data_IF_415403238014
#
_entry.id   IF_415403238014
#
_cell.length_a   1.000
_cell.length_b   1.000
_cell.length_c   1.000
_cell.angle_alpha   90.00
_cell.angle_beta   90.00
_cell.angle_gamma   90.00
#
_symmetry.space_group_name_H-M   'P 1'
#
loop_
_entity.id
_entity.type
_entity.pdbx_description
1 polymer ?
#
# COMPACT_ATOMS: atom_id res chain seq x y z
N UNK A 1 9.96 -5.84 -1.95
CA UNK A 1 10.53 -6.48 -0.57
C UNK A 1 11.45 -6.67 -1.00
N UNK A 2 12.07 -7.99 -1.83
CA UNK A 2 13.39 -8.90 -2.29
C UNK A 2 14.19 -7.76 -2.85
N UNK A 3 13.64 -7.40 -3.52
CA UNK A 3 14.53 -6.44 -4.25
C UNK A 3 15.44 -5.34 -3.70
N UNK A 4 14.72 -5.05 -2.59
CA UNK A 4 15.30 -3.67 -1.63
C UNK A 4 15.94 -4.41 -0.41
N UNK A 5 16.14 -5.76 -0.24
CA UNK A 5 16.99 -6.49 0.45
C UNK A 5 18.34 -6.70 0.01
N UNK A 6 18.04 -6.32 -0.84
CA UNK A 6 19.64 -6.73 -1.96
C UNK A 6 20.50 -5.70 -2.31
N UNK A 7 19.77 -4.40 -2.52
CA UNK A 7 20.44 -3.38 -3.18
C UNK A 7 19.89 -2.04 -1.70
N UNK A 8 21.41 -1.22 -2.13
CA UNK A 8 21.50 -0.07 -1.56
C UNK A 8 20.82 1.43 -2.27
N UNK A 9 19.58 2.28 -1.52
CA UNK A 9 18.87 3.36 -1.82
C UNK A 9 17.69 3.20 -1.57
N UNK A 10 16.85 4.09 -2.23
CA UNK A 10 15.40 4.29 -2.10
C UNK A 10 14.87 3.58 -3.31
N UNK A 11 14.08 2.51 -2.43
CA UNK A 11 12.94 1.65 -3.53
C UNK A 11 11.79 1.99 -3.43
N UNK A 12 10.88 2.59 -4.20
CA UNK A 12 9.73 2.70 -4.34
C UNK A 12 8.77 2.19 -4.97
N UNK A 13 7.69 1.78 -4.06
CA UNK A 13 6.77 0.73 -4.64
C UNK A 13 5.15 1.07 -4.22
N UNK A 14 4.88 1.32 -6.07
CA UNK A 14 3.22 1.88 -5.55
C UNK A 14 2.35 0.53 -5.76
N UNK A 15 1.85 0.35 -5.38
CA UNK A 15 0.70 -0.74 -5.16
C UNK A 15 -0.81 -0.14 -4.63
N UNK A 16 -1.99 -1.09 -5.40
CA UNK A 16 -2.96 -0.52 -4.95
C UNK A 16 -3.18 -1.73 -3.61
N UNK A 17 -4.48 -1.88 -2.59
CA UNK A 17 -4.97 -2.04 -1.18
C UNK A 17 -5.09 -3.62 -1.39
N UNK A 18 -5.73 -3.78 -2.82
CA UNK A 18 -6.11 -5.74 -3.12
C UNK A 18 -4.69 -6.37 -2.82
N UNK A 19 -3.70 -5.71 -3.97
CA UNK A 19 -2.61 -6.32 -3.85
C UNK A 19 -1.49 -6.38 -2.67
N UNK A 20 -1.65 -5.13 -2.13
CA UNK A 20 -1.08 -5.11 -0.91
C UNK A 20 -1.50 -6.07 0.16
N UNK A 21 -2.98 -6.17 0.33
CA UNK A 21 -3.10 -6.98 1.58
C UNK A 21 -2.88 -8.39 1.05
N UNK A 22 -3.46 -9.17 -0.22
CA UNK A 22 -3.10 -10.12 -0.70
C UNK A 22 -1.15 -10.36 -0.34
N UNK A 23 -0.57 -9.48 -0.29
CA UNK A 23 1.06 -9.39 -0.42
C UNK A 23 2.05 -9.08 1.09
N UNK A 24 1.47 -8.47 2.36
CA UNK A 24 1.27 -8.17 3.16
C UNK A 24 2.86 -9.19 3.74
N UNK A 25 2.16 -10.19 3.73
CA UNK A 25 3.28 -11.22 4.57
C UNK A 25 4.74 -11.03 3.83
N UNK A 26 4.88 -10.48 2.38
CA UNK A 26 5.81 -10.28 2.35
C UNK A 26 6.75 -9.03 3.14
N UNK A 27 6.16 -8.48 3.45
CA UNK A 27 6.76 -7.51 4.81
C UNK A 27 7.28 -8.04 5.85
N UNK A 28 6.86 -9.44 6.58
CA UNK A 28 7.56 -10.19 7.37
C UNK A 28 9.29 -10.26 7.61
N UNK A 29 9.57 -9.57 7.78
CA UNK A 29 11.66 -9.99 7.33
C UNK A 29 12.07 -9.45 8.70
N UNK A 30 13.22 -10.01 9.20
CA UNK A 30 13.69 -9.95 10.15
C UNK A 30 13.79 -7.84 10.18
N UNK A 31 14.32 -7.42 8.80
CA UNK A 31 15.03 -5.87 9.07
C UNK A 31 14.39 -5.62 7.62
N UNK A 32 13.29 -4.55 7.54
CA UNK A 32 12.78 -4.17 6.19
C UNK A 32 13.89 -2.82 6.20
N UNK A 33 13.98 -3.09 4.90
CA UNK A 33 15.19 -1.86 4.21
C UNK A 33 14.42 -0.37 4.65
N UNK A 34 15.29 0.63 5.53
CA UNK A 34 14.70 1.71 5.87
C UNK A 34 14.99 2.42 4.44
N UNK A 35 15.13 2.12 3.21
CA UNK A 35 15.04 3.02 2.24
C UNK A 35 13.92 2.18 1.36
N UNK A 36 12.84 1.57 1.63
CA UNK A 36 11.95 1.48 1.01
C UNK A 36 10.79 2.67 1.19
N UNK A 37 10.49 2.57 0.05
CA UNK A 37 9.01 3.63 0.01
C UNK A 37 7.76 2.94 -0.65
N UNK A 38 6.85 2.90 0.43
CA UNK A 38 5.53 2.17 -0.31
C UNK A 38 4.42 3.42 -0.34
N UNK A 39 3.65 3.76 -1.65
CA UNK A 39 3.06 4.53 -1.82
C UNK A 39 1.48 3.11 -1.92
N UNK A 40 0.66 3.30 -1.01
CA UNK A 40 -0.43 2.77 -1.70
C UNK A 40 -1.41 3.35 -2.10
N UNK A 41 -2.42 2.93 -2.68
CA UNK A 41 -3.55 3.55 -3.30
C UNK A 41 -4.56 2.51 -2.92
N UNK A 42 -5.73 3.11 -1.80
CA UNK A 42 -6.57 2.38 -1.63
C UNK A 42 -7.91 3.13 -1.85
N UNK A 43 -8.44 2.67 -2.63
CA UNK A 43 -9.86 2.68 -3.39
C UNK A 43 -11.11 1.78 -2.63
N UNK A 44 -10.34 1.02 -1.89
CA UNK A 44 -11.66 -0.12 -1.11
C UNK A 44 -12.11 -1.35 -1.67
N UNK A 45 -11.44 -1.20 -3.08
CA UNK A 45 -12.07 -3.11 -3.61
C UNK A 45 -10.29 -3.19 -5.07
N UNK A 46 -10.70 -4.19 -5.30
CA UNK A 46 -9.99 -4.83 -6.56
C UNK A 46 -10.51 -4.00 -7.80
N UNK A 47 -10.36 -2.90 -8.40
CA UNK A 47 -10.70 -2.03 -9.75
C UNK A 47 -10.99 -2.53 -10.78
N UNK A 48 -9.61 -3.14 -10.91
CA UNK A 48 -9.83 -4.08 -12.28
C UNK A 48 -10.34 -5.12 -12.59
N UNK A 49 -11.39 -6.04 -11.60
CA UNK A 49 -11.78 -6.78 -11.58
C UNK A 49 -13.60 -6.31 -12.14
N UNK A 50 -13.63 -5.38 -12.08
CA UNK A 50 -14.59 -4.33 -12.87
C UNK A 50 -14.52 -4.71 -14.31
N UNK A 51 -13.62 -4.31 -14.88
CA UNK A 51 -13.69 -4.39 -16.21
C UNK A 51 -13.22 -5.89 -17.06
N UNK A 52 -13.17 -6.73 -16.17
CA UNK A 52 -12.76 -8.71 -16.38
C UNK A 52 -14.21 -9.10 -17.16
N UNK A 53 -14.31 -9.20 -18.89
CA UNK A 53 -15.22 -9.93 -18.82
C UNK A 53 -15.48 -11.20 -17.93
N UNK A 54 -16.83 -11.59 -17.46
CA UNK A 54 -17.04 -12.92 -17.06
C UNK A 54 -17.49 -12.75 -15.68
N UNK A 55 -16.34 -11.67 -14.61
CA UNK A 55 -16.28 -11.40 -13.59
C UNK A 55 -17.40 -9.96 -13.02
N UNK A 56 -17.19 -9.29 -13.82
CA UNK A 56 -18.44 -7.85 -13.89
C UNK A 56 -19.80 -8.31 -13.04
N UNK A 57 -20.22 -9.50 -13.80
CA UNK A 57 -21.48 -9.75 -13.57
C UNK A 57 -21.93 -10.69 -12.59
N UNK A 58 -20.87 -11.23 -11.93
CA UNK A 58 -20.16 -12.14 -10.95
C UNK A 58 -20.87 -11.69 -9.72
N UNK A 59 -22.05 -11.92 -9.21
CA UNK A 59 -22.31 -11.60 -7.65
C UNK A 59 -21.30 -11.92 -6.27
N UNK A 60 -20.33 -12.66 -6.41
CA UNK A 60 -19.52 -13.44 -5.71
C UNK A 60 -18.19 -12.15 -5.76
N UNK A 61 -17.96 -11.56 -6.92
CA UNK A 61 -17.19 -10.40 -7.45
C UNK A 61 -16.66 -9.83 -6.15
N UNK A 62 -17.73 -8.76 -5.61
CA UNK A 62 -17.43 -7.99 -4.66
C UNK A 62 -17.30 -8.51 -2.85
N UNK A 63 -17.67 -9.60 -2.78
CA UNK A 63 -17.47 -10.03 -1.57
C UNK A 63 -16.27 -11.16 -1.23
N UNK A 64 -15.75 -11.44 -2.75
CA UNK A 64 -14.66 -12.95 -2.41
C UNK A 64 -13.32 -12.41 -3.51
N UNK A 65 -13.52 -11.82 -4.87
CA UNK A 65 -12.47 -11.71 -5.67
C UNK A 65 -12.09 -10.37 -4.91
N UNK A 66 -12.64 -8.96 -5.37
CA UNK A 66 -12.30 -7.51 -5.25
C UNK A 66 -12.26 -6.80 -4.09
N UNK A 67 -12.98 -7.78 -2.56
CA UNK A 67 -13.17 -7.41 -1.43
C UNK A 67 -13.31 -5.36 -1.92
N UNK A 68 -14.72 -5.67 -2.06
CA UNK A 68 -15.54 -4.33 -2.61
C UNK A 68 -16.49 -4.12 -0.84
N UNK A 69 -16.78 -3.20 -1.23
CA UNK A 69 -17.55 -3.10 0.29
C UNK A 69 -16.96 -2.33 1.88
N UNK A 70 -15.64 -3.15 1.91
CA UNK A 70 -14.84 -2.71 3.01
C UNK A 70 -13.92 -1.81 2.47
N UNK A 71 -13.47 -0.67 3.05
CA UNK A 71 -12.17 0.00 2.80
C UNK A 71 -11.74 -0.15 4.60
N UNK A 72 -10.17 -1.28 4.13
CA UNK A 72 -9.34 -1.62 5.19
C UNK A 72 -8.33 -0.82 5.13
N UNK A 73 -7.52 -0.19 6.34
CA UNK A 73 -6.33 0.62 6.67
C UNK A 73 -4.83 -0.06 6.53
N UNK A 74 -4.43 -0.07 6.20
CA UNK A 74 -3.20 -0.73 6.29
C UNK A 74 -2.23 0.04 7.62
N UNK A 75 -2.77 0.61 8.05
CA UNK A 75 -1.61 1.00 9.50
C UNK A 75 -1.64 -0.05 10.37
N UNK A 76 -2.40 -0.58 10.86
CA UNK A 76 -2.10 -2.21 11.72
C UNK A 76 -0.86 -2.91 10.74
N UNK A 77 -1.26 -3.20 9.68
CA UNK A 77 0.10 -4.00 9.49
C UNK A 77 1.58 -3.07 9.51
N UNK A 78 1.45 -2.04 9.23
CA UNK A 78 2.96 -0.80 9.03
C UNK A 78 3.29 -1.55 10.31
N UNK A 79 2.45 -0.95 11.17
CA UNK A 79 2.44 -0.69 13.17
C UNK A 79 3.49 -2.28 13.51
N UNK A 80 2.47 -3.27 13.04
CA UNK A 80 3.46 -4.60 12.99
C UNK A 80 4.20 -4.86 12.95
N UNK A 81 5.15 -4.28 11.84
CA UNK A 81 6.41 -4.73 11.35
C UNK A 81 7.25 -3.40 11.03
N UNK A 82 6.84 -2.29 11.97
CA UNK A 82 7.79 -1.24 12.33
C UNK A 82 7.76 -0.27 11.51
N UNK A 83 6.89 -0.32 10.46
CA UNK A 83 6.58 0.73 9.53
C UNK A 83 6.48 2.25 9.63
N UNK A 84 7.06 3.34 9.24
CA UNK A 84 6.56 4.70 9.45
C UNK A 84 5.20 4.84 8.55
N UNK A 85 3.74 5.40 9.32
CA UNK A 85 2.49 5.05 8.03
C UNK A 85 2.65 6.59 8.38
N UNK A 86 2.15 6.96 7.40
CA UNK A 86 1.14 8.26 7.27
C UNK A 86 -0.42 8.27 6.05
N UNK A 87 -1.74 8.75 6.77
CA UNK A 87 -2.52 8.62 5.83
C UNK A 87 -2.86 10.00 5.04
N UNK A 88 -2.92 10.02 3.92
CA UNK A 88 -3.56 11.14 2.41
C UNK A 88 -4.99 10.72 2.70
N UNK A 89 -5.96 11.78 2.75
CA UNK A 89 -6.93 11.60 2.44
C UNK A 89 -7.56 12.97 1.28
N UNK A 90 -6.46 14.06 1.11
CA UNK A 90 -6.53 15.06 0.38
C UNK A 90 -5.43 15.37 -0.22
N UNK A 91 -5.13 16.21 -1.75
CA UNK A 91 -4.24 16.20 -2.00
C UNK A 91 -2.96 16.86 -1.55
N UNK A 92 -3.50 17.70 -0.23
CA UNK A 92 -2.32 18.97 0.29
C UNK A 92 -1.93 17.54 1.45
N UNK A 93 -2.65 17.26 2.10
CA UNK A 93 -2.16 15.82 3.12
C UNK A 93 -1.22 14.61 2.25
N UNK A 94 -1.50 14.44 0.72
CA UNK A 94 -0.03 13.85 0.41
C UNK A 94 0.77 14.26 -0.30
N UNK A 95 0.85 15.44 0.01
CA UNK A 95 1.92 16.96 -0.55
C UNK A 95 2.62 16.73 0.72
N UNK A 96 1.46 17.32 2.02
CA UNK A 96 2.90 16.94 2.86
C UNK A 96 3.81 16.16 3.70
N UNK A 97 2.67 14.72 3.17
CA UNK A 97 3.35 13.43 3.70
C UNK A 97 4.63 13.04 2.73
N UNK A 98 4.84 13.72 1.47
CA UNK A 98 5.68 13.50 0.37
C UNK A 98 7.19 14.40 0.83
N UNK A 99 7.13 15.23 1.46
CA UNK A 99 8.24 16.06 1.78
C UNK A 99 9.61 15.54 2.51
N UNK A 100 9.11 14.81 3.64
CA UNK A 100 10.15 13.95 3.91
C UNK A 100 10.43 12.54 3.43
N UNK A 101 9.80 11.71 2.34
CA UNK A 101 9.56 10.60 1.71
C UNK A 101 10.85 10.75 1.22
N UNK A 102 11.66 11.58 0.68
CA UNK A 102 12.61 11.40 -0.20
C UNK A 102 13.88 11.44 0.49
N UNK A 103 13.73 11.23 1.91
CA UNK A 103 15.14 11.54 2.76
C UNK A 103 15.85 9.80 2.71
N UNK A 104 16.69 9.39 2.53
CA UNK A 104 17.63 8.75 2.40
C UNK A 104 18.33 8.30 3.89
N UNK A 105 18.32 9.35 4.99
CA UNK A 105 19.06 9.26 5.84
C UNK A 105 17.66 8.74 6.78
N UNK A 106 16.14 8.65 6.84
CA UNK A 106 15.39 7.85 7.00
C UNK A 106 15.88 6.47 7.81
N UNK A 107 15.61 6.19 8.84
CA UNK A 107 15.75 5.00 10.30
C UNK A 107 15.05 3.60 9.79
N UNK A 108 13.55 3.81 9.01
CA UNK A 108 12.59 2.90 9.22
C UNK A 108 12.20 3.11 7.24
N UNK A 109 11.71 2.10 7.01
CA UNK A 109 11.00 1.87 5.86
C UNK A 109 9.56 3.12 6.25
N UNK A 110 8.90 3.03 5.03
CA UNK A 110 8.20 4.05 4.95
C UNK A 110 6.92 3.70 4.44
N UNK A 111 5.19 3.90 4.57
CA UNK A 111 4.33 4.15 3.87
C UNK A 111 3.31 4.94 3.84
N UNK A 112 3.20 5.60 2.53
CA UNK A 112 1.67 6.79 2.81
C UNK A 112 0.78 5.80 2.27
N UNK A 113 -0.08 6.04 2.83
CA UNK A 113 -2.00 5.24 2.55
C UNK A 113 -2.20 6.30 2.19
N UNK A 114 -3.00 6.49 0.74
CA UNK A 114 -3.65 7.52 -0.19
C UNK A 114 -5.26 6.82 -0.53
N UNK A 115 -5.90 7.46 0.76
CA UNK A 115 -7.43 7.27 0.28
C UNK A 115 -8.06 7.89 -0.51
N UNK A 116 -8.43 7.11 -1.97
CA UNK A 116 -9.22 7.35 -2.89
C UNK A 116 -10.41 7.29 -2.87
N UNK A 117 -11.56 8.47 -2.67
CA UNK A 117 -12.84 8.60 -2.75
C UNK A 117 -13.24 8.02 -4.04
N UNK A 118 -13.95 7.99 -4.58
CA UNK A 118 -14.87 7.69 -5.32
C UNK A 118 -15.52 9.36 -6.28
#
# INVERSE_FOLDING_TARGET
VGYALGMWGLHIVVIGDLSFFYDANALWNVELPAGLRILLLNNGHGAIFDHLPGLADSPARDAYIAAGGRVYSAKGVAQTFGIDYQAAHTSSELNDALQGWWNEDAETAQLIEVFLAD
#
